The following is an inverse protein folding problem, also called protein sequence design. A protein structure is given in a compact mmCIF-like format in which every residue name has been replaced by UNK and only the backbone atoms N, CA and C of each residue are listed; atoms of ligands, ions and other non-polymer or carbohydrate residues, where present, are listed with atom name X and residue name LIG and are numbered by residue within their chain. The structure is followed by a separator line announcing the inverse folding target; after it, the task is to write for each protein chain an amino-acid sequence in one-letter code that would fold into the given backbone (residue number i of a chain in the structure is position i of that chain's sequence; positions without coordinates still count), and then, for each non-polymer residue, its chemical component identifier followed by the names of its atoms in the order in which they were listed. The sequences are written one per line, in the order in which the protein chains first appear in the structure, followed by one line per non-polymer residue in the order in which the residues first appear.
data_IF_789786072088
#
_entry.id   IF_789786072088
#
_cell.length_a   1.000
_cell.length_b   1.000
_cell.length_c   1.000
_cell.angle_alpha   90.00
_cell.angle_beta   90.00
_cell.angle_gamma   90.00
#
_symmetry.space_group_name_H-M   'P 1'
#
loop_
_entity.id
_entity.type
_entity.pdbx_description
1 polymer ?
#
# COMPACT_ATOMS: atom_id res chain seq x y z
N UNK A 1 22.44 10.78 -3.79
CA UNK A 1 21.45 10.24 -3.15
C UNK A 1 22.93 9.68 -1.89
N UNK A 2 22.36 10.05 -0.71
CA UNK A 2 23.25 9.76 0.49
C UNK A 2 23.10 8.10 0.83
N UNK A 3 23.69 7.41 1.56
CA UNK A 3 23.19 6.34 2.03
C UNK A 3 22.01 6.08 2.99
N UNK A 4 21.22 7.08 3.92
CA UNK A 4 20.04 7.22 4.10
C UNK A 4 19.02 7.15 3.42
N UNK A 5 19.03 7.99 2.56
CA UNK A 5 18.23 8.29 1.13
C UNK A 5 17.58 6.77 0.62
N UNK A 6 18.73 6.05 0.36
CA UNK A 6 18.72 5.03 -0.46
C UNK A 6 17.77 3.85 0.91
N UNK A 7 18.63 4.02 2.13
CA UNK A 7 17.63 2.93 3.22
C UNK A 7 16.09 3.23 3.20
N UNK A 8 16.10 4.73 3.54
CA UNK A 8 14.48 5.47 3.68
C UNK A 8 13.35 4.71 2.24
N UNK A 9 14.27 4.72 0.71
CA UNK A 9 13.23 4.29 -0.07
C UNK A 9 13.26 2.96 -0.39
N UNK A 10 14.05 1.51 0.25
CA UNK A 10 14.03 0.72 0.05
C UNK A 10 13.20 0.14 0.87
N UNK A 11 13.11 0.74 2.59
CA UNK A 11 12.05 0.27 3.92
C UNK A 11 10.62 0.77 2.78
N UNK A 12 10.63 1.63 2.74
CA UNK A 12 9.28 2.46 1.85
C UNK A 12 8.74 1.21 0.43
N UNK A 13 9.41 0.51 0.10
CA UNK A 13 9.31 -0.20 -1.02
C UNK A 13 9.07 -1.33 -0.30
N UNK A 14 9.56 -1.78 0.84
CA UNK A 14 9.77 -3.59 1.32
C UNK A 14 8.09 -3.26 1.79
N UNK A 15 8.08 -2.44 3.01
CA UNK A 15 6.96 -2.17 3.64
C UNK A 15 5.71 -2.59 2.89
N UNK A 16 5.67 -1.42 1.54
CA UNK A 16 4.74 -1.78 0.68
C UNK A 16 4.70 -3.10 0.14
N UNK A 17 5.15 -3.94 -0.75
CA UNK A 17 5.53 -5.03 -0.81
C UNK A 17 5.23 -6.22 -0.20
N UNK A 18 5.41 -6.08 1.52
CA UNK A 18 5.03 -7.10 2.49
C UNK A 18 3.32 -6.60 2.85
N UNK A 19 3.08 -5.62 2.91
CA UNK A 19 1.50 -5.43 2.85
C UNK A 19 0.97 -5.86 1.58
N UNK A 20 1.53 -5.61 0.41
CA UNK A 20 0.65 -6.38 -0.62
C UNK A 20 0.76 -7.88 -0.80
N UNK A 21 2.05 -8.49 -0.40
CA UNK A 21 1.78 -10.08 -0.04
C UNK A 21 1.08 -10.76 0.93
N UNK A 22 0.86 -9.78 1.73
CA UNK A 22 0.34 -10.52 3.02
C UNK A 22 -1.44 -10.46 2.98
N UNK A 23 -1.52 -9.31 2.01
CA UNK A 23 -2.84 -8.75 1.41
C UNK A 23 -3.51 -10.15 0.18
N UNK A 24 -2.38 -10.25 -0.84
CA UNK A 24 -2.88 -11.36 -1.79
C UNK A 24 -2.91 -12.94 -1.30
N UNK A 25 -2.37 -13.16 -0.10
CA UNK A 25 -2.49 -14.48 0.51
C UNK A 25 -3.61 -14.09 1.65
N UNK A 26 -4.35 -13.33 2.26
CA UNK A 26 -6.21 -13.17 2.59
C UNK A 26 -7.03 -13.20 1.53
N UNK A 27 -6.91 -12.65 0.25
CA UNK A 27 -7.56 -12.74 -0.72
C UNK A 27 -7.36 -13.62 -1.39
N UNK A 28 -6.35 -14.89 -1.42
CA UNK A 28 -7.20 -16.03 -2.27
C UNK A 28 -7.45 -17.33 -0.96
N UNK A 29 -7.61 -16.69 -0.12
CA UNK A 29 -8.31 -17.25 1.15
C UNK A 29 -9.98 -17.02 0.46
N UNK A 30 -10.61 -18.32 0.70
CA UNK A 30 -12.22 -18.58 -0.08
C UNK A 30 -12.78 -17.76 1.47
N UNK A 31 -12.66 -18.58 2.59
CA UNK A 31 -13.28 -17.83 4.06
C UNK A 31 -13.31 -16.39 4.35
N UNK A 32 -12.16 -15.96 3.99
CA UNK A 32 -11.54 -14.37 3.49
C UNK A 32 -12.39 -13.27 2.55
N UNK A 33 -12.96 -14.27 1.62
CA UNK A 33 -13.80 -13.79 0.00
C UNK A 33 -15.23 -13.89 0.75
N UNK A 34 -15.77 -15.06 1.57
CA UNK A 34 -17.13 -14.52 2.07
C UNK A 34 -17.21 -13.57 3.14
N UNK A 35 -16.51 -13.63 3.58
CA UNK A 35 -16.09 -12.79 4.97
C UNK A 35 -16.80 -11.22 4.42
N UNK A 36 -15.57 -11.36 3.44
CA UNK A 36 -16.08 -9.57 3.09
C UNK A 36 -17.59 -9.35 2.34
N UNK A 37 -18.15 -10.15 1.87
CA UNK A 37 -19.03 -10.33 0.90
C UNK A 37 -20.15 -10.14 1.61
N UNK A 38 -20.22 -10.66 2.76
CA UNK A 38 -21.27 -10.45 3.90
C UNK A 38 -20.99 -9.24 4.41
N UNK A 39 -19.96 -8.59 5.15
CA UNK A 39 -19.18 -7.41 5.40
C UNK A 39 -20.33 -6.45 4.74
N UNK A 40 -19.97 -6.57 3.53
CA UNK A 40 -20.37 -5.40 2.56
C UNK A 40 -22.03 -5.15 2.04
N UNK A 41 -22.59 -6.44 2.25
CA UNK A 41 -23.91 -6.23 2.13
C UNK A 41 -24.50 -4.91 3.09
N UNK A 42 -23.95 -5.03 4.10
CA UNK A 42 -24.76 -3.91 4.86
C UNK A 42 -24.64 -2.40 4.32
N UNK A 43 -24.03 -2.15 3.13
CA UNK A 43 -23.46 -1.04 2.21
C UNK A 43 -25.06 -0.87 1.53
N UNK A 44 -25.04 0.60 0.97
CA UNK A 44 -25.92 0.79 -0.38
C UNK A 44 -25.07 0.24 -1.64
N UNK A 45 -26.20 -0.37 -2.77
CA UNK A 45 -25.64 -1.04 -3.69
C UNK A 45 -24.23 -0.55 -4.69
N UNK A 46 -24.18 1.21 -4.81
CA UNK A 46 -22.83 1.98 -4.69
C UNK A 46 -21.84 1.88 -4.09
N UNK A 47 -21.97 2.12 -2.76
CA UNK A 47 -20.46 1.72 -2.18
C UNK A 47 -20.30 0.12 -1.92
N UNK A 48 -21.59 -0.50 -2.01
CA UNK A 48 -21.01 -2.17 -1.98
C UNK A 48 -20.19 -2.27 -3.44
N UNK A 49 -20.22 -2.13 -4.76
CA UNK A 49 -19.73 -1.90 -5.76
C UNK A 49 -18.28 -1.47 -5.35
N UNK A 50 -18.21 -0.38 -4.96
CA UNK A 50 -16.70 0.31 -4.92
C UNK A 50 -15.81 -0.50 -3.48
N UNK A 51 -16.77 -0.67 -2.91
CA UNK A 51 -15.99 -1.77 -1.39
C UNK A 51 -15.41 -2.76 -1.96
N UNK A 52 -16.18 -3.83 -2.65
CA UNK A 52 -15.67 -5.03 -3.51
C UNK A 52 -14.44 -4.58 -4.19
N UNK A 53 -14.64 -3.49 -5.27
CA UNK A 53 -13.54 -3.22 -6.01
C UNK A 53 -11.98 -3.07 -5.31
N UNK A 54 -12.43 -2.38 -4.54
CA UNK A 54 -10.93 -2.18 -3.68
C UNK A 54 -10.62 -3.42 -2.63
N UNK A 55 -11.34 -4.27 -2.02
CA UNK A 55 -11.05 -5.10 -1.11
C UNK A 55 -10.39 -6.59 -1.82
N UNK A 56 -11.69 -6.64 -3.17
CA UNK A 56 -10.95 -8.20 -4.02
C UNK A 56 -10.72 -7.28 -5.32
N UNK A 57 -9.86 -6.38 -6.07
CA UNK A 57 -9.43 -6.01 -7.45
C UNK A 57 -9.61 -7.13 -8.59
N UNK A 58 -10.52 -6.87 -9.22
CA UNK A 58 -10.26 -7.75 -10.46
C UNK A 58 -9.78 -7.18 -11.54
N UNK A 59 -9.75 -6.24 -12.04
CA UNK A 59 -9.46 -5.52 -13.40
C UNK A 59 -7.81 -4.55 -12.53
N UNK A 60 -7.38 -4.64 -13.73
CA UNK A 60 -5.85 -3.93 -13.87
C UNK A 60 -5.94 -2.59 -13.32
N UNK A 61 -7.20 -1.88 -13.21
CA UNK A 61 -7.76 -0.35 -12.79
C UNK A 61 -7.81 -0.48 -11.67
N UNK A 62 -8.82 -1.15 -11.38
CA UNK A 62 -8.96 -1.79 -9.81
C UNK A 62 -7.84 -2.17 -8.94
N UNK A 63 -6.55 -2.64 -9.27
CA UNK A 63 -5.34 -3.41 -8.99
C UNK A 63 -4.44 -2.05 -8.47
N UNK A 64 -4.83 -0.97 -9.45
CA UNK A 64 -4.16 0.44 -9.81
C UNK A 64 -4.53 0.91 -8.25
N UNK A 65 -5.86 1.36 -8.46
CA UNK A 65 -6.53 2.35 -7.45
C UNK A 65 -6.27 1.42 -5.97
N UNK A 66 -6.02 0.59 -5.96
CA UNK A 66 -5.83 -0.52 -4.30
C UNK A 66 -4.66 -0.18 -4.45
N UNK A 67 -3.15 -0.37 -4.97
CA UNK A 67 -1.78 0.13 -5.01
C UNK A 67 -2.24 1.24 -4.44
N UNK A 68 -2.88 2.19 -4.91
CA UNK A 68 -2.17 3.94 -4.48
C UNK A 68 -2.78 4.15 -3.15
N UNK A 69 -4.24 3.33 -2.62
CA UNK A 69 -4.52 3.11 -1.44
C UNK A 69 -3.56 2.58 -0.60
N UNK A 70 -3.04 1.60 -0.32
CA UNK A 70 -1.98 1.02 0.21
C UNK A 70 -0.63 1.96 0.25
N UNK A 71 -0.36 2.73 -1.05
CA UNK A 71 1.09 3.31 -1.13
C UNK A 71 0.62 4.42 0.25
N UNK A 72 -0.97 5.41 0.07
CA UNK A 72 -1.44 5.78 0.97
C UNK A 72 -1.26 5.72 2.31
N UNK A 73 -1.85 4.32 2.87
CA UNK A 73 -1.59 4.05 4.10
C UNK A 73 0.19 3.59 4.50
N UNK A 74 0.99 3.69 3.54
CA UNK A 74 2.23 2.83 3.99
C UNK A 74 2.90 4.25 4.56
N UNK A 75 2.44 5.47 3.68
CA UNK A 75 3.29 6.70 4.14
C UNK A 75 2.49 7.24 5.34
N UNK A 76 1.67 7.13 5.88
CA UNK A 76 1.12 7.69 7.23
C UNK A 76 2.04 6.53 8.09
N UNK A 77 2.24 5.03 8.09
CA UNK A 77 2.39 4.34 8.82
C UNK A 77 4.39 4.78 8.78
N UNK A 78 4.82 5.33 7.90
CA UNK A 78 6.28 5.61 7.74
C UNK A 78 6.58 7.00 8.24
N UNK A 79 5.33 8.05 8.75
CA UNK A 79 5.59 9.32 9.12
C UNK A 79 6.33 9.46 10.59
N UNK A 80 6.68 8.71 11.24
CA UNK A 80 7.04 9.21 12.41
C UNK A 80 8.81 7.94 12.08
N UNK A 81 9.54 7.75 11.19
CA UNK A 81 10.41 7.01 10.70
C UNK A 81 11.13 8.55 9.79
N UNK A 82 9.82 9.08 9.06
CA UNK A 82 10.25 10.33 8.74
C UNK A 82 10.79 11.52 9.34
N UNK A 83 9.77 11.32 10.27
CA UNK A 83 10.49 12.88 11.13
C UNK A 83 11.15 12.46 11.76
N UNK A 84 11.61 11.37 12.30
CA UNK A 84 12.80 11.08 12.94
C UNK A 84 14.09 11.84 12.57
N UNK A 85 14.00 10.60 11.04
CA UNK A 85 15.34 10.93 10.44
C UNK A 85 16.08 12.46 10.11
N UNK A 86 14.04 13.57 9.56
CA UNK A 86 14.61 14.77 9.84
C UNK A 86 15.23 15.30 10.83
N UNK A 87 14.57 15.28 11.79
CA UNK A 87 15.03 15.57 13.44
C UNK A 87 16.58 15.38 13.34
N UNK A 88 16.85 14.23 13.51
CA UNK A 88 17.90 13.83 13.76
C UNK A 88 19.38 14.13 12.92
N UNK A 89 18.67 15.38 11.38
CA UNK A 89 19.19 15.54 9.99
C UNK A 89 19.95 14.68 9.50
N UNK A 90 19.36 12.91 9.57
CA UNK A 90 20.02 12.45 8.30
C UNK A 90 19.48 12.47 7.12
N UNK A 91 18.43 13.31 7.17
CA UNK A 91 17.27 13.22 5.88
C UNK A 91 17.23 15.00 6.14
N UNK A 92 16.69 15.34 4.61
CA UNK A 92 16.24 16.55 4.07
C UNK A 92 14.78 16.34 4.13
N UNK A 93 14.11 16.88 4.62
CA UNK A 93 12.44 16.83 4.28
C UNK A 93 11.96 16.85 3.17
N UNK A 94 12.00 17.35 2.43
CA UNK A 94 11.29 17.46 0.54
C UNK A 94 12.07 15.77 0.17
N UNK A 95 13.46 15.89 0.52
CA UNK A 95 13.90 14.27 0.10
C UNK A 95 13.25 13.08 0.34
N UNK A 96 12.73 13.45 1.67
CA UNK A 96 12.51 11.80 2.38
C UNK A 96 11.10 12.03 2.00
N UNK A 97 10.05 13.06 1.89
CA UNK A 97 8.85 13.15 1.28
C UNK A 97 8.29 12.49 0.24
N UNK A 98 9.18 12.89 -0.86
CA UNK A 98 9.78 12.40 -1.95
C UNK A 98 10.09 10.69 -2.47
N UNK A 99 10.99 10.43 -1.40
CA UNK A 99 11.03 8.87 -1.63
C UNK A 99 10.80 7.56 -0.62
N UNK A 100 9.79 8.73 0.40
CA UNK A 100 8.81 7.53 0.64
C UNK A 100 7.44 7.35 -0.06
N UNK A 101 6.56 8.27 -0.85
CA UNK A 101 5.94 8.69 -1.60
C UNK A 101 6.34 7.50 -2.81
N UNK A 102 7.81 7.33 -3.74
CA UNK A 102 7.61 7.01 -4.42
C UNK A 102 8.05 5.83 -4.45
N UNK A 103 8.75 5.20 -2.99
CA UNK A 103 9.13 3.87 -2.54
C UNK A 103 7.81 2.86 -2.74
N UNK A 104 6.94 3.44 -1.64
CA UNK A 104 5.47 3.28 -1.42
C UNK A 104 4.67 2.99 -2.89
N UNK A 105 4.83 3.63 -3.86
CA UNK A 105 3.82 3.72 -5.04
C UNK A 105 4.74 2.28 -6.13
N UNK A 106 6.02 2.39 -6.25
CA UNK A 106 6.75 1.76 -6.83
C UNK A 106 6.39 0.18 -5.90
N UNK A 107 6.26 0.15 -4.62
CA UNK A 107 6.50 -0.89 -3.83
C UNK A 107 5.21 -1.46 -3.91
N UNK A 108 3.71 -0.65 -4.00
CA UNK A 108 2.72 -1.25 -3.88
C UNK A 108 2.02 -1.84 -5.49
N UNK A 109 3.02 -0.75 -6.20
CA UNK A 109 2.60 -1.33 -7.70
C UNK A 109 3.04 -2.59 -7.81
N UNK A 110 4.02 -2.81 -7.98
CA UNK A 110 4.94 -3.77 -8.07
C UNK A 110 4.40 -4.87 -7.62
N UNK A 111 4.13 -4.78 -5.97
CA UNK A 111 3.36 -6.45 -5.33
C UNK A 111 2.01 -6.56 -5.64
N UNK A 112 1.21 -5.62 -6.07
CA UNK A 112 0.11 -5.75 -7.13
C UNK A 112 0.57 -6.36 -8.45
N UNK A 113 1.49 -6.36 -9.26
CA UNK A 113 1.12 -6.68 -10.20
C UNK A 113 1.69 -8.06 -10.00
N UNK A 114 3.07 -8.46 -9.35
CA UNK A 114 3.21 -9.58 -8.74
C UNK A 114 2.33 -10.49 -8.14
N UNK A 115 2.23 -10.18 -7.11
CA UNK A 115 1.07 -11.30 -6.36
C UNK A 115 -0.15 -11.39 -6.42
N UNK A 116 -0.79 -10.45 -6.79
CA UNK A 116 -2.48 -10.49 -7.22
C UNK A 116 -2.71 -10.84 -8.73
N UNK A 117 -2.21 -11.82 -8.92
CA UNK A 117 -2.71 -12.70 -10.14
C UNK A 117 -3.59 -13.68 -10.32
#
# INVERSE_FOLDING_TARGET
MGTYDWALFAMAVGLALGWTFFNARHRRDPAYRERIHVSVQKFSDFTRRKLLRLLYPQSFVDRWNHATVIAGCCCIILTPVLLLGILLGLLVWWKAVLLTVAGTLVGAWTGEAAFNR
#
